data_IF_449523791232
#
_entry.id   IF_449523791232
#
_cell.length_a   1.000
_cell.length_b   1.000
_cell.length_c   1.000
_cell.angle_alpha   90.00
_cell.angle_beta   90.00
_cell.angle_gamma   90.00
#
_symmetry.space_group_name_H-M   'P 1'
#
loop_
_entity.id
_entity.type
_entity.pdbx_description
1 polymer ?
#
# COMPACT_ATOMS: atom_id res chain seq x y z
N UNK A 1 -5.42 -6.96 -13.03
CA UNK A 1 -5.23 -8.41 -12.09
C UNK A 1 -3.89 -8.14 -11.45
N UNK A 2 -3.85 -9.07 -10.04
CA UNK A 2 -2.39 -8.26 -9.52
C UNK A 2 -1.60 -9.37 -9.95
N UNK A 3 -0.34 -9.00 -10.20
CA UNK A 3 0.74 -10.34 -10.50
C UNK A 3 1.91 -9.84 -9.51
N UNK A 4 2.62 -11.14 -9.07
CA UNK A 4 3.39 -11.64 -8.40
C UNK A 4 3.28 -10.80 -6.54
N UNK A 5 2.82 -11.55 -6.34
CA UNK A 5 2.32 -11.05 -4.57
C UNK A 5 3.23 -11.75 -3.76
N UNK A 6 3.64 -10.53 -3.25
CA UNK A 6 4.86 -11.03 -2.29
C UNK A 6 4.35 -10.78 -1.16
N UNK A 7 4.40 -11.59 -0.16
CA UNK A 7 3.92 -11.13 1.37
C UNK A 7 5.03 -10.52 2.29
N UNK A 8 4.70 -9.57 3.18
CA UNK A 8 5.45 -8.87 3.90
C UNK A 8 4.80 -9.08 5.44
N UNK A 9 5.66 -10.09 6.25
CA UNK A 9 4.99 -10.80 7.33
C UNK A 9 5.37 -9.43 8.20
N UNK A 10 4.79 -8.47 9.21
CA UNK A 10 5.10 -7.63 10.22
C UNK A 10 4.97 -8.79 11.75
N UNK A 11 3.58 -8.75 12.31
CA UNK A 11 2.71 -9.62 13.23
C UNK A 11 1.88 -9.86 13.24
N UNK A 12 1.58 -11.25 14.16
CA UNK A 12 -0.11 -11.90 13.64
C UNK A 12 -0.94 -10.65 13.68
N UNK A 13 -1.86 -11.63 12.43
CA UNK A 13 -2.70 -10.38 12.28
C UNK A 13 -2.79 -9.22 11.56
N UNK A 14 -1.45 -8.64 11.47
CA UNK A 14 -0.59 -7.54 10.29
C UNK A 14 0.64 -8.06 9.35
N UNK A 15 -0.18 -7.89 7.98
CA UNK A 15 0.84 -7.78 7.00
C UNK A 15 0.90 -6.84 5.76
N UNK A 16 1.75 -6.41 5.00
CA UNK A 16 1.13 -6.39 3.80
C UNK A 16 1.11 -7.12 2.94
N UNK A 17 0.94 -6.76 1.32
CA UNK A 17 1.17 -7.31 0.01
C UNK A 17 1.27 -6.64 -1.23
N UNK A 18 2.38 -6.67 -1.30
CA UNK A 18 3.19 -5.79 -2.42
C UNK A 18 3.06 -6.60 -3.45
N UNK A 19 2.14 -6.18 -4.80
CA UNK A 19 1.84 -6.71 -6.45
C UNK A 19 2.26 -5.51 -7.51
N UNK A 20 2.58 -6.27 -8.64
CA UNK A 20 1.99 -5.04 -9.44
C UNK A 20 0.58 -5.39 -9.95
N UNK A 21 0.59 -4.56 -10.39
CA UNK A 21 -1.06 -3.91 -10.79
C UNK A 21 -1.43 -3.87 -12.86
N UNK A 22 -2.23 -4.71 -13.17
CA UNK A 22 -2.33 -3.98 -14.79
C UNK A 22 -3.91 -3.88 -15.05
N UNK A 23 -4.19 -2.82 -15.44
CA UNK A 23 -5.85 -2.50 -15.82
C UNK A 23 -5.88 -1.51 -16.93
N UNK A 24 -6.88 -1.27 -17.42
CA UNK A 24 -7.41 -0.52 -18.83
C UNK A 24 -6.59 0.71 -17.90
N UNK A 25 -7.28 1.16 -17.16
CA UNK A 25 -7.42 2.58 -16.39
C UNK A 25 -5.89 2.94 -15.74
N UNK A 26 -5.35 1.58 -15.55
CA UNK A 26 -4.11 2.04 -14.65
C UNK A 26 -2.61 1.13 -14.91
N UNK A 27 -1.51 1.49 -14.78
CA UNK A 27 -0.63 -0.10 -14.04
C UNK A 27 0.29 0.53 -13.14
N UNK A 28 1.11 -0.07 -12.05
CA UNK A 28 2.12 0.12 -11.72
C UNK A 28 2.26 -0.89 -10.58
N UNK A 29 2.94 -0.66 -9.72
CA UNK A 29 3.62 -1.37 -8.59
C UNK A 29 2.31 -0.80 -7.09
N UNK A 30 1.76 -1.64 -6.21
CA UNK A 30 0.77 -1.49 -5.66
C UNK A 30 1.17 -1.99 -3.96
N UNK A 31 0.88 -1.92 -2.90
CA UNK A 31 1.06 -2.10 -1.88
C UNK A 31 -0.69 -1.76 -1.32
N UNK A 32 -1.19 -3.45 -0.53
CA UNK A 32 -2.03 -3.61 0.70
C UNK A 32 -1.61 -3.83 1.43
N UNK A 33 -2.13 -2.97 2.99
CA UNK A 33 -2.12 -3.24 4.08
C UNK A 33 -3.28 -4.03 4.49
N UNK A 34 -2.96 -5.64 5.23
CA UNK A 34 -4.35 -5.98 6.21
C UNK A 34 -3.90 -6.04 7.41
N UNK A 35 -5.30 -6.02 8.03
CA UNK A 35 -5.11 -6.23 9.92
C UNK A 35 -6.27 -7.00 9.67
N UNK A 36 -6.66 -8.03 10.59
CA UNK A 36 -7.18 -9.38 10.67
C UNK A 36 -7.78 -9.34 9.63
N UNK A 37 -7.02 -9.91 8.58
CA UNK A 37 -7.55 -10.47 7.23
C UNK A 37 -8.23 -9.15 6.49
N UNK A 38 -8.58 -8.36 6.85
CA UNK A 38 -9.26 -7.28 6.31
C UNK A 38 -8.52 -6.10 5.76
N UNK A 39 -8.41 -5.86 4.26
CA UNK A 39 -7.81 -4.98 3.63
C UNK A 39 -7.91 -3.92 4.05
N UNK A 40 -6.91 -3.02 4.99
CA UNK A 40 -7.28 -1.93 5.46
C UNK A 40 -6.91 -0.82 4.58
N UNK A 41 -6.19 -0.75 4.27
CA UNK A 41 -5.15 0.52 3.00
C UNK A 41 -4.77 -0.54 1.98
N UNK A 42 -4.44 0.12 0.67
CA UNK A 42 -4.34 -0.08 -0.61
C UNK A 42 -3.82 1.12 -1.13
N UNK A 43 -2.61 1.27 -1.49
CA UNK A 43 -1.90 1.81 -2.30
C UNK A 43 -1.81 1.57 -3.86
N UNK A 44 -2.43 2.25 -4.80
CA UNK A 44 -1.92 1.98 -6.15
C UNK A 44 -0.87 3.22 -6.74
N UNK A 45 0.08 2.73 -6.80
CA UNK A 45 1.44 4.00 -7.14
C UNK A 45 1.15 3.85 -8.82
N UNK A 46 0.19 4.14 -9.80
CA UNK A 46 0.46 4.68 -11.14
C UNK A 46 1.02 5.88 -12.22
N UNK A 47 1.49 6.21 -11.34
CA UNK A 47 1.96 7.48 -11.88
C UNK A 47 0.67 9.03 -11.78
N UNK A 48 1.37 9.98 -13.06
CA UNK A 48 0.70 11.07 -13.24
C UNK A 48 -0.99 10.76 -13.41
N UNK A 49 -1.66 11.39 -12.50
CA UNK A 49 -3.24 11.59 -12.19
C UNK A 49 -3.96 10.15 -12.24
N UNK A 50 -3.00 9.01 -11.43
CA UNK A 50 -3.86 7.78 -11.91
C UNK A 50 -3.34 7.50 -10.38
N UNK A 51 -1.90 7.40 -9.93
CA UNK A 51 -1.78 7.02 -8.77
C UNK A 51 -2.58 7.24 -7.79
N UNK A 52 -3.64 7.20 -6.55
CA UNK A 52 -4.32 7.36 -5.83
C UNK A 52 -4.01 5.87 -4.44
N UNK A 53 -4.63 5.93 -3.19
CA UNK A 53 -4.98 4.97 -2.17
C UNK A 53 -5.92 5.35 -1.54
N UNK A 54 -6.75 4.18 -1.40
CA UNK A 54 -7.89 3.42 -0.69
C UNK A 54 -7.87 3.54 1.04
N UNK A 55 -9.05 4.13 1.40
CA UNK A 55 -9.29 3.78 2.82
C UNK A 55 -10.63 3.00 3.00
N UNK A 56 -10.38 1.81 3.23
CA UNK A 56 -11.30 0.66 3.18
C UNK A 56 -11.96 0.43 4.66
N UNK A 57 -12.27 1.69 5.39
CA UNK A 57 -13.05 1.64 6.52
C UNK A 57 -15.01 1.27 6.68
N UNK A 58 -15.56 1.63 5.59
CA UNK A 58 -16.54 1.81 5.84
C UNK A 58 -17.33 1.39 4.45
N UNK A 59 -17.23 0.81 3.88
CA UNK A 59 -17.62 0.47 2.43
C UNK A 59 -17.43 1.15 1.33
N UNK A 60 -17.32 2.22 2.05
CA UNK A 60 -16.49 3.74 1.20
C UNK A 60 -15.19 3.23 0.44
N UNK A 61 -15.27 3.71 -1.24
CA UNK A 61 -13.83 3.08 -1.83
C UNK A 61 -13.38 4.32 -2.13
N UNK A 62 -13.15 5.25 -0.93
CA UNK A 62 -12.92 6.57 -1.23
C UNK A 62 -11.35 6.83 -1.59
N UNK A 63 -11.35 6.79 -2.77
CA UNK A 63 -10.36 7.51 -3.89
C UNK A 63 -9.65 8.60 -3.59
N UNK A 64 -7.96 8.82 -2.62
CA UNK A 64 -7.24 9.70 -2.74
C UNK A 64 -6.11 10.03 -3.28
N UNK A 65 -6.14 10.49 -3.96
CA UNK A 65 -4.93 10.66 -5.34
C UNK A 65 -3.73 11.34 -4.77
N UNK A 66 -2.41 10.34 -5.50
CA UNK A 66 -1.41 10.97 -4.44
C UNK A 66 -1.27 12.32 -5.51
N UNK A 67 -0.08 13.89 -5.04
CA UNK A 67 -0.20 14.70 -6.01
C UNK A 67 1.53 14.14 -6.99
N UNK A 68 2.31 13.34 -6.58
CA UNK A 68 2.94 12.60 -7.03
C UNK A 68 3.12 12.45 -8.12
N UNK A 69 3.67 12.65 -9.81
CA UNK A 69 3.55 12.47 -10.89
C UNK A 69 4.44 11.03 -11.39
N UNK A 70 5.18 10.38 -10.63
CA UNK A 70 5.68 9.19 -11.12
C UNK A 70 5.74 7.90 -10.01
N UNK A 71 5.81 6.84 -10.46
CA UNK A 71 5.96 5.51 -9.74
C UNK A 71 6.45 5.63 -8.78
N UNK A 72 7.76 5.79 -8.98
CA UNK A 72 8.81 5.95 -7.80
C UNK A 72 8.38 7.18 -6.68
N UNK A 73 8.01 8.08 -7.11
CA UNK A 73 7.97 9.57 -5.86
C UNK A 73 6.59 9.17 -5.14
N UNK A 74 5.55 8.40 -5.87
CA UNK A 74 4.51 8.02 -5.26
C UNK A 74 4.82 6.67 -4.57
N UNK A 75 5.56 5.72 -4.82
CA UNK A 75 6.13 4.61 -3.85
C UNK A 75 7.02 5.17 -2.29
N UNK A 76 7.64 6.28 -2.61
CA UNK A 76 8.16 6.84 -1.52
C UNK A 76 7.41 7.31 -0.42
N UNK A 77 6.17 8.41 -1.10
CA UNK A 77 4.96 9.20 -0.84
C UNK A 77 3.91 7.97 0.79
N UNK A 78 4.39 6.74 -0.30
CA UNK A 78 2.97 5.97 0.43
C UNK A 78 3.74 5.29 1.70
N UNK A 79 5.50 5.43 1.11
CA UNK A 79 6.51 4.40 3.15
C UNK A 79 6.60 5.97 3.82
N UNK A 80 6.30 6.94 3.81
CA UNK A 80 6.23 8.38 4.44
C UNK A 80 4.66 7.72 5.17
N UNK A 81 3.69 8.14 3.70
CA UNK A 81 2.42 7.69 4.75
C UNK A 81 1.98 6.60 5.75
N UNK A 82 2.66 5.26 5.44
CA UNK A 82 2.77 3.84 6.17
C UNK A 82 3.41 4.34 8.05
N UNK A 83 4.51 5.08 7.59
CA UNK A 83 5.16 5.58 8.88
C UNK A 83 4.16 6.53 10.20
N UNK A 84 2.84 7.07 9.38
CA UNK A 84 1.93 7.90 10.26
C UNK A 84 1.20 6.82 10.35
N UNK A 85 0.95 5.34 10.62
CA UNK A 85 -0.23 4.60 9.98
C UNK A 85 -1.56 4.73 11.15
N UNK A 86 -0.48 5.25 12.30
CA UNK A 86 -1.47 5.47 13.73
C UNK A 86 -3.03 6.52 13.34
N UNK A 87 -2.96 7.34 12.62
CA UNK A 87 -3.18 8.56 11.69
C UNK A 87 -4.63 7.67 10.93
N UNK A 88 -4.73 6.77 10.43
CA UNK A 88 -5.47 5.90 9.62
C UNK A 88 -6.30 4.84 10.65
N UNK A 89 -5.68 4.37 11.62
CA UNK A 89 -6.01 3.41 12.27
C UNK A 89 -7.32 4.30 13.39
N UNK A 90 -6.59 5.30 13.92
CA UNK A 90 -8.01 5.93 14.93
C UNK A 90 -8.84 6.49 14.01
N UNK A 91 -9.16 6.86 12.62
CA UNK A 91 -9.92 7.62 11.71
C UNK A 91 -10.84 6.54 11.63
N UNK A 92 -10.31 4.84 11.87
CA UNK A 92 -11.10 3.80 11.64
C UNK A 92 -12.31 3.63 12.33
N UNK A 93 -13.40 3.40 11.98
CA UNK A 93 -14.89 3.47 12.53
C UNK A 93 -15.07 1.81 12.92
N UNK A 94 -14.06 0.80 12.47
CA UNK A 94 -13.62 -0.45 12.82
C UNK A 94 -13.58 -0.63 14.60
N UNK A 95 -13.81 -1.22 15.26
CA UNK A 95 -13.75 -0.86 16.60
C UNK A 95 -12.40 -2.04 16.94
N UNK A 96 -12.70 -2.96 15.95
CA UNK A 96 -11.32 -4.03 16.17
C UNK A 96 -10.07 -3.32 15.80
N UNK A 97 -10.25 -2.31 14.76
CA UNK A 97 -8.98 -1.82 14.09
C UNK A 97 -8.64 -0.95 14.92
N UNK A 98 -9.25 -0.06 15.54
CA UNK A 98 -9.28 1.11 16.23
C UNK A 98 -8.04 0.25 17.60
N UNK A 99 -8.61 -1.11 17.83
CA UNK A 99 -8.23 -1.46 19.13
C UNK A 99 -6.65 -2.09 19.16
N UNK A 100 -6.69 -2.44 17.63
CA UNK A 100 -5.30 -3.39 17.24
C UNK A 100 -4.19 -2.48 17.67
N UNK A 101 -3.07 -3.14 18.07
CA UNK A 101 -1.77 -2.89 18.83
C UNK A 101 -0.76 -3.17 18.02
N UNK A 102 -0.30 -2.71 17.13
CA UNK A 102 0.70 -2.14 16.18
C UNK A 102 2.20 -2.47 16.94
N UNK A 103 2.93 -3.10 16.80
CA UNK A 103 4.58 -3.37 16.77
C UNK A 103 5.26 -1.89 15.95
N UNK A 104 4.84 -1.08 16.26
CA UNK A 104 5.61 -0.10 15.73
C UNK A 104 6.93 0.11 14.84
N UNK A 105 7.80 -0.63 16.08
CA UNK A 105 9.24 -0.70 15.86
C UNK A 105 9.20 -2.00 14.60
N UNK A 106 8.94 -2.83 14.63
CA UNK A 106 8.97 -4.03 13.42
C UNK A 106 7.99 -3.59 12.25
N UNK A 107 7.02 -2.66 12.24
CA UNK A 107 6.42 -2.14 11.28
C UNK A 107 7.03 -1.21 10.63
N UNK A 108 8.22 -0.33 10.88
CA UNK A 108 8.64 0.74 10.52
C UNK A 108 10.15 0.10 9.94
N UNK A 109 10.82 -0.52 10.65
CA UNK A 109 11.57 -1.67 9.66
C UNK A 109 11.53 -2.57 8.72
N UNK A 110 10.22 -2.79 8.59
CA UNK A 110 9.73 -4.01 7.29
C UNK A 110 9.53 -2.77 5.78
N UNK A 111 9.29 -1.20 6.13
CA UNK A 111 9.19 -0.04 5.07
C UNK A 111 9.91 -0.01 4.18
N UNK A 112 11.42 -0.23 4.52
CA UNK A 112 12.26 -0.18 3.33
C UNK A 112 12.20 -1.45 2.77
N UNK A 113 12.24 -3.29 3.23
CA UNK A 113 11.85 -4.42 1.89
C UNK A 113 10.42 -3.79 1.62
N UNK A 114 9.55 -3.27 1.83
CA UNK A 114 7.82 -3.07 0.85
C UNK A 114 8.57 -1.82 0.06
N UNK A 115 9.07 -0.64 -0.25
CA UNK A 115 10.15 0.00 -0.59
C UNK A 115 10.52 -0.71 -1.89
N UNK A 116 11.40 -1.55 -1.04
CA UNK A 116 12.78 -2.21 -2.62
C UNK A 116 11.65 -2.92 -3.25
N UNK A 117 11.10 -3.79 -2.76
CA UNK A 117 10.09 -5.07 -4.01
C UNK A 117 9.15 -4.50 -4.60
N UNK A 118 8.35 -2.80 -4.20
CA UNK A 118 7.52 -2.50 -4.85
C UNK A 118 8.18 -1.75 -6.32
N UNK A 119 9.54 -1.14 -5.81
CA UNK A 119 10.69 -0.84 -7.36
C UNK A 119 11.16 -1.62 -7.67
N UNK A 120 11.26 -2.61 -7.10
CA UNK A 120 12.03 -4.06 -8.05
C UNK A 120 10.48 -4.41 -9.15
N UNK A 121 9.44 -4.45 -8.56
CA UNK A 121 7.85 -5.13 -9.37
C UNK A 121 7.95 -3.64 -10.54
N UNK A 122 7.98 -2.03 -9.88
CA UNK A 122 7.68 -1.24 -11.35
C UNK A 122 8.91 -1.52 -12.31
N UNK A 123 10.56 -1.74 -11.81
CA UNK A 123 11.02 -1.67 -13.19
C UNK A 123 11.17 -3.26 -13.87
N UNK A 124 10.74 -4.16 -13.19
CA UNK A 124 10.34 -5.45 -13.48
C UNK A 124 9.23 -5.28 -14.61
N UNK A 125 8.32 -4.94 -14.54
CA UNK A 125 7.13 -4.35 -15.21
C UNK A 125 7.07 -4.16 -16.56
N UNK A 126 7.91 -2.29 -16.19
CA UNK A 126 8.13 -1.24 -16.95
C UNK A 126 9.08 -1.52 -17.80
N UNK A 127 10.25 -2.42 -17.48
CA UNK A 127 11.20 -2.66 -18.80
C UNK A 127 10.35 -3.80 -19.76
N UNK A 128 8.95 -4.54 -19.41
CA UNK A 128 8.28 -4.92 -20.74
C UNK A 128 7.47 -4.66 -21.19
N UNK A 129 7.02 -3.14 -21.12
CA UNK A 129 6.48 -2.08 -21.48
C UNK A 129 6.89 -1.78 -22.62
N UNK A 130 7.97 -1.60 -23.18
CA UNK A 130 9.08 -1.09 -24.42
C UNK A 130 9.65 -2.37 -24.81
#
# INVERSE_FOLDING_TARGET
MRQDIYKVHIQDNLYFLVFHKKLIKGFGSAVSLYINNYEFLKFDCFGENKGHYHFYDNNTNDEIFFNEKTCEEQINRTCDLMKDINVFINKSNRIDIKNFKIDMNNFVNKIDDIRNKMLEYEHKFYSLLR
#
